data_IF_014482912248
#
_entry.id   IF_014482912248
#
_cell.length_a   1.000
_cell.length_b   1.000
_cell.length_c   1.000
_cell.angle_alpha   90.00
_cell.angle_beta   90.00
_cell.angle_gamma   90.00
#
_symmetry.space_group_name_H-M   'P 1'
#
loop_
_entity.id
_entity.type
_entity.pdbx_description
1 polymer ?
#
# COMPACT_ATOMS: atom_id res chain seq x y z
N UNK A 1 9.07 8.98 -20.13
CA UNK A 1 8.96 7.49 -19.74
C UNK A 1 7.82 7.31 -19.67
N UNK A 2 7.18 6.15 -20.06
CA UNK A 2 5.64 5.71 -20.17
C UNK A 2 5.12 5.87 -18.87
N UNK A 3 5.76 6.34 -17.44
CA UNK A 3 4.80 6.26 -16.61
C UNK A 3 4.45 7.45 -16.33
N UNK A 4 5.14 8.76 -16.77
CA UNK A 4 4.79 10.07 -16.78
C UNK A 4 3.21 10.16 -17.56
N UNK A 5 2.83 9.53 -18.60
CA UNK A 5 1.56 9.33 -19.58
C UNK A 5 0.20 8.80 -18.28
N UNK A 6 1.01 7.60 -17.46
CA UNK A 6 0.16 7.25 -16.51
C UNK A 6 -0.11 8.15 -15.59
N UNK A 7 0.78 8.75 -14.97
CA UNK A 7 0.04 9.76 -13.64
C UNK A 7 -0.79 11.23 -14.62
N UNK A 8 0.05 11.38 -15.94
CA UNK A 8 -1.22 12.44 -16.27
C UNK A 8 -2.18 11.64 -16.43
N UNK A 9 -2.76 10.20 -17.19
CA UNK A 9 -4.46 9.81 -17.53
C UNK A 9 -4.96 9.48 -16.38
N UNK A 10 -4.25 8.96 -15.08
CA UNK A 10 -5.11 9.14 -13.63
C UNK A 10 -5.23 10.07 -12.64
N UNK A 11 -4.69 11.64 -13.64
CA UNK A 11 -4.35 12.78 -12.61
C UNK A 11 -3.62 12.75 -11.35
N UNK A 12 -2.64 11.97 -11.55
CA UNK A 12 -1.61 11.87 -10.08
C UNK A 12 -0.78 12.55 -10.23
N UNK A 13 -0.97 13.77 -9.27
CA UNK A 13 0.80 14.98 -8.85
C UNK A 13 1.57 14.05 -8.16
N UNK A 14 2.88 14.31 -8.08
CA UNK A 14 3.85 13.81 -7.34
C UNK A 14 4.66 15.00 -6.88
N UNK A 15 5.21 15.30 -5.94
CA UNK A 15 6.29 16.09 -5.42
C UNK A 15 7.17 15.41 -4.44
N UNK A 16 8.69 15.74 -4.44
CA UNK A 16 9.72 15.12 -3.64
C UNK A 16 11.14 14.53 -4.86
N UNK A 17 11.66 14.17 -4.38
CA UNK A 17 13.07 13.46 -5.12
C UNK A 17 12.73 11.82 -5.18
N UNK A 18 13.16 11.73 -6.60
CA UNK A 18 13.71 10.39 -6.69
C UNK A 18 12.34 9.60 -6.62
N UNK A 19 10.76 9.84 -6.69
CA UNK A 19 9.63 9.67 -6.83
C UNK A 19 9.50 7.77 -7.73
N UNK A 20 9.57 7.01 -7.16
CA UNK A 20 9.15 5.66 -7.91
C UNK A 20 8.20 5.52 -8.71
N UNK A 21 8.53 4.67 -10.08
CA UNK A 21 7.10 4.66 -10.95
C UNK A 21 5.46 3.73 -10.37
N UNK A 22 4.72 4.51 -10.42
CA UNK A 22 3.24 3.90 -10.41
C UNK A 22 3.41 2.23 -10.68
N UNK A 23 3.26 1.56 -10.46
CA UNK A 23 2.44 0.39 -9.65
C UNK A 23 1.22 0.21 -10.77
N UNK A 24 1.23 -0.49 -12.01
CA UNK A 24 -0.24 -0.47 -12.73
C UNK A 24 -1.43 -1.53 -12.69
N UNK A 25 -0.57 -2.67 -12.07
CA UNK A 25 -1.64 -3.53 -11.68
C UNK A 25 -0.88 -4.38 -10.29
N UNK A 26 -1.24 -5.05 -9.43
CA UNK A 26 -1.21 -5.75 -8.42
C UNK A 26 -0.40 -6.57 -7.90
N UNK A 27 0.22 -7.16 -9.04
CA UNK A 27 1.34 -8.32 -9.09
C UNK A 27 3.02 -7.38 -9.24
N UNK A 28 2.72 -5.94 -9.61
CA UNK A 28 3.49 -5.27 -9.29
C UNK A 28 4.48 -4.88 -8.34
N UNK A 29 3.21 -4.91 -7.15
CA UNK A 29 3.46 -4.65 -5.66
C UNK A 29 4.22 -6.18 -5.17
N UNK A 30 3.89 -7.24 -5.38
CA UNK A 30 4.78 -8.29 -4.87
C UNK A 30 4.38 -8.53 -3.80
N UNK A 31 2.61 -8.55 -2.97
CA UNK A 31 2.22 -8.24 -2.17
C UNK A 31 1.96 -10.17 -1.57
N UNK A 32 2.33 -10.44 -0.31
CA UNK A 32 2.10 -12.49 -0.43
C UNK A 32 0.52 -12.31 -0.38
N UNK A 33 1.19 -13.93 -0.47
CA UNK A 33 -0.20 -14.94 -1.70
C UNK A 33 -1.83 -14.60 -1.02
N UNK A 34 -1.80 -14.56 0.14
CA UNK A 34 -2.47 -14.46 0.98
C UNK A 34 -3.84 -12.81 0.44
N UNK A 35 -2.76 -12.02 0.74
CA UNK A 35 -3.36 -10.60 -0.12
C UNK A 35 -3.75 -10.59 -0.90
N UNK A 36 -2.74 -10.81 -2.40
CA UNK A 36 -3.10 -11.41 -3.83
C UNK A 36 -4.54 -11.57 -3.72
N UNK A 37 -4.81 -12.92 -2.87
CA UNK A 37 -6.12 -13.53 -2.65
C UNK A 37 -7.48 -12.80 -2.13
N UNK A 38 -6.92 -12.52 -1.35
CA UNK A 38 -7.85 -11.28 -0.87
C UNK A 38 -8.53 -10.32 -1.44
N UNK A 39 -7.56 -9.66 -2.11
CA UNK A 39 -7.39 -8.46 -3.13
C UNK A 39 -8.65 -8.85 -4.56
N UNK A 40 -7.91 -9.89 -5.41
CA UNK A 40 -9.14 -11.09 -5.96
C UNK A 40 -10.28 -11.31 -5.72
N UNK A 41 -10.85 -11.90 -4.45
CA UNK A 41 -12.34 -11.83 -3.68
C UNK A 41 -12.82 -11.24 -3.00
N UNK A 42 -12.41 -9.88 -3.16
CA UNK A 42 -12.87 -8.59 -3.04
C UNK A 42 -13.10 -7.66 -4.18
N UNK A 43 -13.13 -8.32 -5.79
CA UNK A 43 -13.39 -8.06 -6.62
C UNK A 43 -12.51 -6.71 -6.99
N UNK A 44 -11.25 -6.88 -6.67
CA UNK A 44 -10.26 -4.97 -7.35
C UNK A 44 -9.57 -5.83 -8.27
N UNK A 45 -9.29 -5.58 -9.54
CA UNK A 45 -9.18 -5.60 -10.92
C UNK A 45 -7.99 -4.23 -11.33
N UNK A 46 -7.76 -3.44 -10.86
CA UNK A 46 -6.26 -2.87 -10.44
C UNK A 46 -6.34 -2.12 -9.64
N UNK A 47 -4.98 -1.25 -9.38
CA UNK A 47 -4.80 -0.44 -8.38
C UNK A 47 -5.54 0.98 -8.71
N UNK A 48 -6.11 1.59 -7.64
CA UNK A 48 -6.33 3.06 -7.96
C UNK A 48 -5.12 3.82 -7.45
N UNK A 49 -5.68 5.20 -8.57
CA UNK A 49 -4.43 6.45 -8.91
C UNK A 49 -3.35 6.41 -7.38
N UNK A 50 -4.23 6.68 -6.42
CA UNK A 50 -3.39 6.41 -5.19
C UNK A 50 -2.89 5.25 -4.69
N UNK A 51 -3.48 4.95 -5.06
CA UNK A 51 -2.72 3.51 -4.25
C UNK A 51 -1.18 2.70 -5.18
N UNK A 52 -1.75 3.37 -6.70
CA UNK A 52 -0.81 2.93 -8.37
C UNK A 52 1.11 3.61 -6.99
N UNK A 53 0.83 4.68 -7.28
CA UNK A 53 1.36 5.69 -6.67
C UNK A 53 2.24 5.79 -5.15
N UNK A 54 0.97 4.90 -4.01
CA UNK A 54 1.52 5.15 -2.87
C UNK A 54 2.38 4.13 -2.45
N UNK A 55 1.74 3.08 -2.91
CA UNK A 55 1.98 1.48 -2.31
C UNK A 55 3.85 1.42 -3.07
N UNK A 56 4.59 1.88 -4.21
CA UNK A 56 5.61 2.16 -4.38
C UNK A 56 6.99 2.84 -3.61
N UNK A 57 5.97 3.34 -3.07
CA UNK A 57 7.09 4.54 -1.84
C UNK A 57 6.82 4.12 -0.71
N UNK A 58 5.47 3.40 -0.05
CA UNK A 58 5.42 3.42 1.22
C UNK A 58 6.69 1.65 1.63
N UNK A 59 6.19 0.62 -0.22
CA UNK A 59 7.05 -0.33 -0.09
C UNK A 59 8.42 -0.05 -0.05
N UNK A 60 9.03 0.76 -0.24
CA UNK A 60 10.51 1.82 -0.21
C UNK A 60 10.75 2.12 1.15
N UNK A 61 9.69 1.73 2.04
CA UNK A 61 9.97 2.33 3.72
C UNK A 61 10.09 3.87 3.53
N UNK A 62 9.88 4.94 2.55
CA UNK A 62 9.44 6.30 2.80
C UNK A 62 8.21 6.57 3.16
N UNK A 63 8.36 7.77 3.86
CA UNK A 63 6.98 8.56 4.32
C UNK A 63 6.06 8.71 3.00
N UNK A 64 5.11 8.77 2.84
CA UNK A 64 4.18 9.28 1.88
C UNK A 64 2.83 10.18 2.37
N UNK A 65 2.55 11.33 2.11
CA UNK A 65 1.60 11.91 2.56
C UNK A 65 0.69 11.80 1.22
N UNK A 66 -0.61 11.25 1.27
CA UNK A 66 -1.55 10.83 0.19
C UNK A 66 -2.66 11.58 0.54
N UNK A 67 -2.62 12.75 -0.43
CA UNK A 67 -4.17 13.46 -0.62
C UNK A 67 -5.19 12.90 -1.81
N UNK A 68 -6.33 12.72 -1.18
CA UNK A 68 -7.45 11.97 -2.31
C UNK A 68 -9.04 12.24 -1.14
N UNK A 69 -9.99 12.11 -2.27
CA UNK A 69 -11.07 12.38 -1.58
C UNK A 69 -11.49 10.72 -0.84
N UNK A 70 -12.26 10.62 -0.24
CA UNK A 70 -13.30 9.75 0.34
C UNK A 70 -13.06 8.56 -0.56
N UNK A 71 -13.34 7.34 -0.61
CA UNK A 71 -13.44 6.63 -1.48
C UNK A 71 -12.46 6.38 -2.87
N UNK A 72 -11.19 7.12 -2.59
CA UNK A 72 -10.14 6.70 -3.44
C UNK A 72 -9.45 5.50 -3.64
N UNK A 73 -9.33 4.97 -2.49
CA UNK A 73 -8.84 3.19 -1.76
C UNK A 73 -7.85 3.74 -0.73
N UNK A 74 -7.45 4.97 -0.30
CA UNK A 74 -6.25 5.22 0.24
C UNK A 74 -6.11 4.40 1.60
N UNK A 75 -7.55 3.67 2.10
CA UNK A 75 -7.79 2.85 3.27
C UNK A 75 -6.29 1.52 3.18
N UNK A 76 -6.97 1.00 2.15
CA UNK A 76 -5.92 -0.55 0.92
C UNK A 76 -4.44 0.40 0.88
N UNK A 77 -4.16 1.71 0.29
CA UNK A 77 -3.38 2.67 0.56
C UNK A 77 -1.99 2.22 1.22
N UNK A 78 -2.60 2.27 2.19
CA UNK A 78 -1.92 2.61 3.42
C UNK A 78 -1.95 1.28 4.28
N UNK A 79 -2.83 0.52 4.07
CA UNK A 79 -3.42 -0.58 5.22
C UNK A 79 -2.20 -2.13 4.45
N UNK A 80 -2.22 -2.14 3.09
CA UNK A 80 -1.38 -3.51 2.66
C UNK A 80 0.24 -2.95 2.51
N UNK A 81 0.55 -1.97 2.37
CA UNK A 81 2.32 -2.32 2.40
C UNK A 81 2.26 -2.20 4.00
N UNK A 82 1.81 -2.05 5.10
CA UNK A 82 1.66 -2.30 6.79
C UNK A 82 1.50 -3.72 6.67
N UNK A 83 0.51 -4.09 6.11
CA UNK A 83 0.49 -5.86 6.27
C UNK A 83 1.97 -6.60 5.89
N UNK A 84 1.93 -5.86 4.81
CA UNK A 84 3.18 -6.95 4.02
C UNK A 84 4.42 -7.05 5.05
N UNK A 85 5.05 -5.60 5.16
CA UNK A 85 5.79 -5.32 6.41
C UNK A 85 5.90 -6.00 7.34
N UNK A 86 4.28 -6.26 8.16
CA UNK A 86 4.18 -7.40 9.46
C UNK A 86 4.51 -8.58 9.47
N UNK A 87 3.89 -9.34 7.75
CA UNK A 87 3.99 -10.31 7.26
C UNK A 87 5.36 -10.43 7.13
N UNK A 88 6.39 -9.48 6.91
CA UNK A 88 7.65 -9.95 6.47
C UNK A 88 8.95 -10.00 8.32
N UNK A 89 8.04 -9.77 9.18
CA UNK A 89 8.69 -9.83 10.53
C UNK A 89 9.56 -11.15 11.27
N UNK A 90 10.26 -11.27 11.72
CA UNK A 90 10.40 -12.36 12.73
C UNK A 90 9.17 -13.04 13.35
N UNK A 91 9.19 -14.71 13.24
CA UNK A 91 8.08 -15.18 13.88
C UNK A 91 8.37 -14.73 15.26
N UNK A 92 9.40 -14.36 16.19
CA UNK A 92 9.94 -14.39 17.08
C UNK A 92 9.32 -12.79 17.71
N UNK A 93 9.22 -11.58 16.81
CA UNK A 93 8.48 -10.15 16.81
C UNK A 93 6.69 -10.18 16.69
N UNK A 94 6.56 -11.30 16.22
CA UNK A 94 5.10 -11.59 15.96
C UNK A 94 4.61 -12.00 17.69
N UNK A 95 5.16 -12.88 17.98
CA UNK A 95 4.93 -13.57 19.47
C UNK A 95 4.64 -12.88 20.72
N UNK A 96 5.85 -11.43 20.66
CA UNK A 96 5.32 -10.63 21.91
C UNK A 96 4.63 -9.61 21.33
N UNK A 97 3.81 -9.09 20.38
CA UNK A 97 2.56 -8.84 20.04
C UNK A 97 1.76 -9.30 21.04
N UNK A 98 1.28 -10.30 20.72
CA UNK A 98 0.60 -11.60 21.51
C UNK A 98 0.73 -11.55 22.84
N UNK A 99 2.00 -11.30 23.77
CA UNK A 99 1.71 -11.23 24.97
C UNK A 99 0.92 -10.25 25.92
N UNK A 100 0.33 -9.91 26.63
CA UNK A 100 -0.34 -9.49 27.48
C UNK A 100 -0.36 -7.59 27.29
N UNK A 101 -0.49 -6.93 26.27
CA UNK A 101 -1.06 -5.91 26.69
C UNK A 101 -2.56 -5.33 26.58
N UNK A 102 -3.04 -4.97 27.29
CA UNK A 102 -4.45 -4.08 27.42
C UNK A 102 -4.09 -2.79 26.90
N UNK A 103 -3.57 -2.58 25.80
CA UNK A 103 -3.64 -1.27 25.36
C UNK A 103 -4.76 -0.78 25.34
N UNK A 104 -4.24 0.10 25.26
CA UNK A 104 -5.87 1.37 25.14
C UNK A 104 -6.97 1.12 23.85
N UNK A 105 -8.23 0.78 24.00
CA UNK A 105 -9.07 0.79 23.26
C UNK A 105 -9.58 1.95 22.86
N UNK A 106 -9.28 2.13 21.64
CA UNK A 106 -10.05 3.33 21.40
C UNK A 106 -10.78 3.02 19.50
N UNK A 107 -12.09 3.69 19.49
CA UNK A 107 -12.65 3.02 18.91
C UNK A 107 -12.73 4.25 17.30
#
# INVERSE_FOLDING_TARGET
PIWTEFRKEHEIRVKGDAVPSPFQKFEDANFPVAVQKALDSAGFSAPSSIQAQAWPIALAGRDCLAIAKTGSGKTCGYLLPAINHILKLPFSMRKKAHGQTSGPLAL
#
